data_IF_243582904454
#
_entry.id   IF_243582904454
#
_cell.length_a   1.000
_cell.length_b   1.000
_cell.length_c   1.000
_cell.angle_alpha   90.00
_cell.angle_beta   90.00
_cell.angle_gamma   90.00
#
_symmetry.space_group_name_H-M   'P 1'
#
loop_
_entity.id
_entity.type
_entity.pdbx_description
1 polymer ?
#
# COMPACT_ATOMS: atom_id res chain seq x y z
N UNK A 1 -11.37 -8.69 7.33
CA UNK A 1 -10.27 -9.08 8.26
C UNK A 1 -8.89 -8.39 8.74
N UNK A 2 -9.03 -8.00 9.72
CA UNK A 2 -7.84 -6.75 10.07
C UNK A 2 -6.70 -7.61 10.88
N UNK A 3 -5.18 -7.45 10.60
CA UNK A 3 -3.99 -7.74 11.28
C UNK A 3 -3.16 -7.18 11.57
N UNK A 4 -2.79 -6.95 12.79
CA UNK A 4 -1.80 -5.79 13.04
C UNK A 4 -0.41 -5.91 12.23
N UNK A 5 0.18 -5.35 11.59
CA UNK A 5 1.20 -5.50 10.66
C UNK A 5 2.38 -4.03 11.23
N UNK A 6 3.36 -4.04 11.53
CA UNK A 6 4.24 -3.17 11.74
C UNK A 6 5.93 -3.91 11.81
N UNK A 7 6.39 -3.63 10.79
CA UNK A 7 7.63 -3.88 10.19
C UNK A 7 8.93 -2.73 10.65
N UNK A 8 8.31 -2.00 10.92
CA UNK A 8 9.32 -0.96 11.08
C UNK A 8 10.31 -1.51 12.08
N UNK A 9 11.88 -1.24 11.73
CA UNK A 9 12.87 -2.13 13.12
C UNK A 9 13.01 -1.37 14.50
N UNK A 10 12.21 -0.60 14.66
CA UNK A 10 11.92 0.19 15.86
C UNK A 10 10.49 0.46 16.16
N UNK A 11 9.72 -0.66 15.56
CA UNK A 11 8.13 -0.40 16.14
C UNK A 11 7.79 0.63 16.05
N UNK A 12 8.16 1.63 15.49
CA UNK A 12 7.56 3.21 16.12
C UNK A 12 6.41 3.12 14.55
N UNK A 13 5.43 3.84 14.81
CA UNK A 13 4.59 4.16 14.08
C UNK A 13 4.88 5.95 13.71
N UNK A 14 5.43 6.03 12.70
CA UNK A 14 5.51 7.19 11.66
C UNK A 14 4.66 7.28 10.47
N UNK A 15 5.48 8.67 10.02
CA UNK A 15 4.92 8.68 8.19
C UNK A 15 5.31 7.32 7.52
N UNK A 16 5.41 6.37 7.86
CA UNK A 16 6.19 5.20 6.88
C UNK A 16 4.55 4.29 6.72
N UNK A 17 3.46 4.50 6.34
CA UNK A 17 2.82 3.80 5.59
C UNK A 17 2.95 2.94 4.42
N UNK A 18 3.45 4.11 3.39
CA UNK A 18 3.95 3.37 2.09
C UNK A 18 4.66 2.02 2.70
N UNK A 19 5.80 2.47 3.20
CA UNK A 19 6.71 1.53 3.31
C UNK A 19 6.02 0.38 3.50
N UNK A 20 5.19 0.45 5.19
CA UNK A 20 5.05 -0.86 5.77
C UNK A 20 3.89 -1.56 4.84
N UNK A 21 3.20 -0.53 3.81
CA UNK A 21 2.54 -1.51 2.63
C UNK A 21 3.24 -2.28 1.77
N UNK A 22 4.15 -1.54 1.22
CA UNK A 22 4.88 -2.26 0.10
C UNK A 22 6.12 -3.31 1.21
N UNK A 23 6.54 -3.51 1.83
CA UNK A 23 6.69 -4.58 2.72
C UNK A 23 6.30 -5.66 2.76
N UNK A 24 4.69 -5.36 3.23
CA UNK A 24 3.72 -6.61 3.50
C UNK A 24 3.32 -7.20 2.09
N UNK A 25 3.31 -6.22 0.69
CA UNK A 25 2.96 -6.25 -0.83
C UNK A 25 4.14 -7.65 -1.08
N UNK A 26 5.55 -7.40 -0.75
CA UNK A 26 6.61 -7.87 -1.83
C UNK A 26 7.17 -8.55 -0.63
N UNK A 27 6.85 -8.40 0.36
CA UNK A 27 7.94 -9.61 1.71
C UNK A 27 9.17 -8.78 1.46
N UNK A 28 9.67 -8.03 1.12
CA UNK A 28 10.86 -6.95 1.02
C UNK A 28 10.31 -6.57 2.88
N UNK A 29 12.24 -6.40 3.52
CA UNK A 29 12.28 -5.95 4.50
C UNK A 29 12.23 -3.93 4.41
N UNK A 30 11.55 -3.88 5.73
CA UNK A 30 11.57 -2.52 5.95
C UNK A 30 12.88 -1.56 5.58
N UNK A 31 13.83 -1.62 5.54
CA UNK A 31 15.21 -0.91 5.27
C UNK A 31 15.27 -1.47 3.76
N UNK A 32 15.33 -2.24 3.28
CA UNK A 32 15.35 -2.47 1.67
C UNK A 32 14.44 -1.63 1.16
N UNK A 33 12.92 -1.72 1.46
CA UNK A 33 12.17 -0.85 0.78
C UNK A 33 12.48 0.71 0.89
N UNK A 34 12.35 1.38 2.36
CA UNK A 34 12.64 2.41 2.80
C UNK A 34 14.36 2.96 1.47
N UNK A 35 14.95 2.41 1.34
CA UNK A 35 16.07 2.76 0.70
C UNK A 35 16.07 3.02 -0.76
N UNK A 36 14.97 1.59 -1.10
CA UNK A 36 14.44 2.33 -2.65
C UNK A 36 14.05 3.48 -2.94
N UNK A 37 12.70 3.60 -2.17
CA UNK A 37 11.87 4.87 -2.30
C UNK A 37 12.92 6.05 -1.70
N UNK A 38 14.17 6.17 -1.20
CA UNK A 38 14.86 6.90 -0.89
C UNK A 38 15.31 7.23 -2.33
N UNK A 39 16.06 6.11 -2.74
CA UNK A 39 16.81 6.25 -4.82
C UNK A 39 16.15 6.81 -5.30
N UNK A 40 14.45 6.38 -5.44
CA UNK A 40 14.12 6.82 -6.50
C UNK A 40 13.37 8.14 -5.82
N UNK A 41 13.12 8.68 -5.28
CA UNK A 41 13.07 10.14 -4.53
C UNK A 41 14.43 11.21 -4.95
N UNK A 42 15.07 10.66 -4.64
CA UNK A 42 16.71 11.14 -5.51
C UNK A 42 16.71 11.29 -6.74
N UNK A 43 16.77 10.55 -7.07
CA UNK A 43 16.68 10.58 -8.88
C UNK A 43 15.58 11.29 -9.39
N UNK A 44 14.39 11.14 -9.01
CA UNK A 44 13.20 12.24 -9.19
C UNK A 44 13.18 13.54 -8.78
N UNK A 45 13.57 13.72 -7.90
CA UNK A 45 14.01 14.88 -7.39
C UNK A 45 12.66 15.03 -6.37
N UNK A 46 12.27 14.61 -5.80
CA UNK A 46 11.01 14.32 -5.09
C UNK A 46 10.98 13.71 -4.08
N UNK A 47 10.51 13.85 -2.66
CA UNK A 47 10.06 12.94 -1.65
C UNK A 47 10.08 11.34 -1.42
N UNK A 48 10.33 10.50 -0.41
CA UNK A 48 10.35 9.10 -0.65
C UNK A 48 8.66 8.44 -0.34
N UNK A 49 7.89 9.68 0.11
CA UNK A 49 6.40 9.34 0.57
C UNK A 49 5.59 10.17 -0.50
N UNK A 50 6.13 10.67 -1.51
CA UNK A 50 4.82 11.22 -2.32
C UNK A 50 4.49 10.47 -3.48
N UNK A 51 3.41 10.00 -4.28
CA UNK A 51 2.44 9.42 -4.75
C UNK A 51 3.52 9.09 -6.09
N UNK A 52 4.09 10.72 -6.65
CA UNK A 52 4.48 10.54 -7.49
C UNK A 52 6.16 9.10 -7.47
N UNK A 53 6.48 9.47 -6.26
CA UNK A 53 7.97 8.64 -6.42
C UNK A 53 7.46 7.38 -5.79
N UNK A 54 6.80 6.96 -5.10
CA UNK A 54 6.28 5.73 -4.42
C UNK A 54 5.88 5.01 -5.57
N UNK A 55 5.20 5.62 -6.72
CA UNK A 55 4.01 4.98 -7.93
C UNK A 55 4.71 4.36 -9.02
N UNK A 56 5.73 4.93 -8.88
CA UNK A 56 6.86 4.90 -10.04
C UNK A 56 8.01 3.79 -9.90
N UNK A 57 8.29 3.65 -8.51
CA UNK A 57 8.83 2.21 -7.72
C UNK A 57 8.45 1.19 -7.86
N UNK A 58 6.80 1.62 -7.79
CA UNK A 58 5.85 0.03 -8.27
C UNK A 58 5.65 -0.09 -9.30
N UNK A 59 5.48 0.18 -10.18
CA UNK A 59 5.41 0.47 -11.84
C UNK A 59 6.82 -0.19 -12.35
N UNK A 60 8.20 0.02 -11.49
CA UNK A 60 9.39 -0.61 -11.85
C UNK A 60 9.55 -1.92 -11.44
N UNK A 61 8.56 -2.27 -10.59
CA UNK A 61 8.88 -4.00 -10.45
C UNK A 61 7.48 -4.77 -10.57
N UNK A 62 7.07 -3.71 -11.38
CA UNK A 62 5.65 -4.62 -12.19
C UNK A 62 3.99 -4.58 -11.52
N UNK A 63 4.12 -3.71 -11.15
CA UNK A 63 2.73 -3.33 -10.40
C UNK A 63 1.84 -2.17 -11.43
N UNK A 64 0.60 -2.55 -11.81
CA UNK A 64 -0.32 -1.86 -12.29
C UNK A 64 -1.29 -0.82 -11.33
N UNK A 65 -1.73 0.66 -11.64
CA UNK A 65 -2.45 1.27 -10.65
C UNK A 65 -4.21 1.62 -11.61
N UNK A 66 -4.84 0.88 -10.69
CA UNK A 66 -6.50 1.20 -10.87
C UNK A 66 -7.11 2.18 -10.07
N UNK A 67 -7.78 2.59 -10.39
CA UNK A 67 -8.57 4.20 -10.29
C UNK A 67 -9.80 3.35 -9.47
N UNK A 68 -10.44 4.00 -8.01
CA UNK A 68 -11.96 2.92 -8.18
C UNK A 68 -12.57 4.71 -8.10
N UNK A 69 -13.50 3.98 -8.68
CA UNK A 69 -14.69 4.89 -9.21
C UNK A 69 -15.25 5.72 -7.94
N UNK A 70 -15.76 7.02 -8.48
CA UNK A 70 -15.57 7.69 -7.24
C UNK A 70 -17.47 8.19 -7.52
N UNK A 71 -18.44 6.83 -7.76
CA UNK A 71 -19.67 6.14 -7.90
C UNK A 71 -20.67 6.81 -6.66
N UNK A 72 -19.38 6.31 -5.57
CA UNK A 72 -20.43 6.10 -4.15
C UNK A 72 -18.92 6.85 -2.85
N UNK A 73 -18.32 7.81 -3.10
CA UNK A 73 -17.25 7.48 -2.44
C UNK A 73 -17.18 7.11 -0.80
N UNK A 74 -18.37 7.33 0.05
CA UNK A 74 -18.46 7.31 1.37
C UNK A 74 -18.58 5.77 1.55
N UNK A 75 -19.18 5.22 0.48
CA UNK A 75 -19.65 3.32 0.45
C UNK A 75 -18.81 2.41 0.22
N UNK A 76 -17.53 2.68 -0.05
CA UNK A 76 -16.64 1.46 -0.68
C UNK A 76 -15.41 1.70 0.07
N UNK A 77 -15.21 1.37 1.06
CA UNK A 77 -14.35 0.77 2.12
C UNK A 77 -13.40 -0.22 1.99
N UNK A 78 -11.94 -0.27 2.90
CA UNK A 78 -10.92 -0.75 2.75
C UNK A 78 -11.65 -2.35 2.77
N UNK A 79 -12.25 -2.80 4.27
CA UNK A 79 -13.31 -3.50 4.18
C UNK A 79 -13.64 -4.43 3.62
N UNK A 80 -14.73 -3.72 3.06
CA UNK A 80 -15.22 -4.18 1.53
C UNK A 80 -14.13 -4.51 0.32
N UNK A 81 -13.40 -3.57 0.13
CA UNK A 81 -12.25 -3.87 -1.18
C UNK A 81 -11.98 -5.39 -0.46
N UNK A 82 -11.33 -5.94 0.58
CA UNK A 82 -11.03 -6.66 1.37
C UNK A 82 -11.89 -8.06 1.13
N UNK A 83 -12.85 -7.64 1.31
CA UNK A 83 -14.21 -8.84 0.88
C UNK A 83 -14.42 -9.05 -0.07
N UNK A 84 -14.25 -8.19 -1.59
CA UNK A 84 -14.56 -8.24 -2.78
C UNK A 84 -13.35 -9.27 -3.30
N UNK A 85 -12.18 -9.27 -2.87
CA UNK A 85 -10.95 -9.77 -3.01
C UNK A 85 -10.21 -10.80 -1.66
N UNK A 86 -10.88 -11.76 -1.99
CA UNK A 86 -10.20 -12.75 -0.87
C UNK A 86 -9.03 -13.41 -1.36
N UNK A 87 -8.25 -13.08 -2.51
CA UNK A 87 -7.25 -13.72 -3.39
C UNK A 87 -6.33 -12.81 -3.35
N UNK A 88 -5.65 -12.82 -3.80
CA UNK A 88 -3.85 -11.64 -4.59
C UNK A 88 -3.37 -10.29 -3.59
N UNK A 89 -2.63 -9.91 -4.15
CA UNK A 89 -2.14 -8.82 -3.24
C UNK A 89 -2.06 -7.17 -3.50
N UNK A 90 -2.35 -6.21 -2.81
CA UNK A 90 -3.20 -5.49 -2.97
C UNK A 90 -2.47 -4.11 -1.91
N UNK A 91 -2.37 -3.02 -2.89
CA UNK A 91 -1.49 -1.91 -2.41
C UNK A 91 -2.72 -0.49 -2.33
N UNK A 92 -3.08 0.02 -1.56
CA UNK A 92 -4.83 0.57 -1.24
C UNK A 92 -4.14 2.03 -0.92
N UNK A 93 -4.10 2.68 -1.96
CA UNK A 93 -4.10 4.72 -1.44
C UNK A 93 -5.44 5.01 -0.95
N UNK A 94 -5.12 5.78 0.15
CA UNK A 94 -6.17 6.48 1.01
C UNK A 94 -5.81 8.35 0.90
N UNK A 95 -7.10 8.93 1.71
CA UNK A 95 -6.21 10.50 1.67
C UNK A 95 -5.38 10.56 2.91
N UNK A 96 -3.97 10.72 2.58
CA UNK A 96 -3.56 10.55 3.78
C UNK A 96 -2.54 9.40 4.31
N UNK A 97 -3.25 8.07 3.45
CA UNK A 97 -2.75 6.86 4.27
C UNK A 97 -2.44 5.86 3.10
N UNK A 98 -1.75 5.27 3.51
CA UNK A 98 -1.15 3.69 2.49
C UNK A 98 -1.42 2.37 3.16
N UNK A 99 -2.48 1.82 2.72
CA UNK A 99 -2.66 -0.18 3.14
C UNK A 99 -1.80 -0.99 2.30
N UNK A 100 -1.89 -2.43 3.09
CA UNK A 100 -1.73 -3.74 2.03
C UNK A 100 -2.81 -4.10 2.78
N UNK A 101 -3.50 -4.63 1.64
CA UNK A 101 -4.66 -6.05 1.78
C UNK A 101 -3.91 -7.17 1.19
N UNK A 102 -3.94 -8.35 2.02
CA UNK A 102 -3.54 -9.50 0.71
C UNK A 102 -4.29 -10.49 1.16
N UNK A 103 -5.04 -11.22 0.28
CA UNK A 103 -6.16 -12.76 0.46
C UNK A 103 -6.88 -12.48 1.34
N UNK A 104 -7.99 -11.43 0.91
CA UNK A 104 -8.84 -10.57 1.81
C UNK A 104 -8.45 -10.01 3.39
N UNK A 105 -7.23 -10.38 3.42
CA UNK A 105 -6.71 -9.65 5.23
C UNK A 105 -6.25 -8.13 4.90
N UNK A 106 -6.48 -7.53 5.85
CA UNK A 106 -6.30 -5.60 6.20
C UNK A 106 -5.12 -6.06 6.99
N UNK A 107 -3.41 -5.47 6.52
CA UNK A 107 -2.24 -5.03 6.99
C UNK A 107 -2.03 -3.84 7.19
N UNK A 108 -2.11 -3.41 8.36
CA UNK A 108 -1.92 -2.05 9.03
C UNK A 108 -1.10 -1.92 10.82
N UNK A 109 -1.03 -0.86 10.87
CA UNK A 109 -0.12 -0.41 12.29
C UNK A 109 -2.05 -0.55 13.01
N UNK A 110 -2.92 0.09 12.35
CA UNK A 110 -4.32 0.11 13.09
C UNK A 110 -5.18 -0.51 12.37
N UNK A 111 -6.61 -0.64 13.09
CA UNK A 111 -7.60 -0.55 12.46
C UNK A 111 -8.35 -0.31 11.03
N UNK A 112 -8.41 0.22 10.01
CA UNK A 112 -8.03 0.70 8.76
C UNK A 112 -9.33 0.91 8.18
N UNK A 113 -10.08 -0.52 8.48
CA UNK A 113 -11.30 -1.02 7.38
C UNK A 113 -12.26 -0.14 7.24
N UNK A 114 -12.76 0.91 7.60
CA UNK A 114 -13.84 1.66 7.35
C UNK A 114 -13.08 3.18 6.81
N UNK A 115 -11.83 3.09 6.05
CA UNK A 115 -11.01 3.93 5.49
C UNK A 115 -11.90 3.74 4.09
N UNK A 116 -11.84 5.26 2.96
CA UNK A 116 -11.99 4.83 1.87
C UNK A 116 -10.76 5.05 0.59
N UNK A 117 -10.51 3.96 0.35
CA UNK A 117 -9.37 3.93 -0.57
C UNK A 117 -9.60 5.11 -2.02
N UNK A 118 -8.72 5.46 -2.52
CA UNK A 118 -8.88 5.98 -3.66
C UNK A 118 -8.08 5.34 -5.20
N UNK A 119 -7.25 4.66 -4.94
CA UNK A 119 -6.51 3.59 -5.75
C UNK A 119 -6.58 2.99 -5.39
N UNK A 120 -5.75 2.08 -6.07
CA UNK A 120 -4.84 0.00 -5.39
C UNK A 120 -3.82 0.11 -6.45
N UNK A 121 -3.53 -0.88 -6.17
CA UNK A 121 -1.82 -1.11 -6.87
C UNK A 121 -1.78 -2.78 -6.70
N UNK A 122 -1.92 -3.48 -8.06
CA UNK A 122 -1.88 -4.94 -7.84
C UNK A 122 -0.47 -5.31 -9.12
N UNK A 123 -0.04 -6.16 -8.95
CA UNK A 123 0.82 -7.45 -9.54
C UNK A 123 -0.11 -8.73 -10.12
N UNK A 124 0.00 -8.96 -11.21
CA UNK A 124 0.14 -10.28 -11.49
C UNK A 124 0.86 -10.99 -11.36
N UNK A 125 0.58 -12.50 -10.46
CA UNK A 125 1.18 -13.46 -9.77
C UNK A 125 1.36 -14.38 -11.51
N UNK A 126 2.16 -14.69 -11.70
CA UNK A 126 2.07 -15.65 -13.15
C UNK A 126 1.77 -17.12 -11.91
N UNK A 127 0.42 -17.97 -12.75
CA UNK A 127 -0.09 -18.91 -11.87
C UNK A 127 0.78 -20.34 -12.09
#
# INVERSE_FOLDING_TARGET
MYKYFNPNPCGKNVSDCTVRAICKATGKDWGEVYLRLCMRGYLDGDLPNANACWGSYLRSIGYRRHIIPDTCPDCYTVGRFADEHPRGTYILALSGHVVCVQDGIIYDSWNSENEIPLYFWDKETEE
#
